data_IF_823083706693
#
_entry.id   IF_823083706693
#
_cell.length_a   1.000
_cell.length_b   1.000
_cell.length_c   1.000
_cell.angle_alpha   90.00
_cell.angle_beta   90.00
_cell.angle_gamma   90.00
#
_symmetry.space_group_name_H-M   'P 1'
#
loop_
_entity.id
_entity.type
_entity.pdbx_description
1 polymer ?
#
# COMPACT_ATOMS: atom_id res chain seq x y z
N UNK A 1 45.32 19.41 -15.02
CA UNK A 1 43.74 19.61 -14.86
C UNK A 1 43.85 20.25 -13.60
N UNK A 2 43.24 20.94 -13.08
CA UNK A 2 43.02 21.33 -11.39
C UNK A 2 41.80 20.87 -10.86
N UNK A 3 42.02 19.86 -9.58
CA UNK A 3 41.17 19.32 -9.09
C UNK A 3 39.58 19.85 -8.82
N UNK A 4 38.49 19.48 -9.21
CA UNK A 4 37.51 19.85 -9.14
C UNK A 4 36.62 19.96 -7.47
N UNK A 5 37.00 20.65 -6.84
CA UNK A 5 36.41 20.61 -5.29
C UNK A 5 34.56 20.68 -5.71
N UNK A 6 34.37 20.11 -4.74
CA UNK A 6 32.69 19.64 -5.18
C UNK A 6 32.22 20.36 -3.83
N UNK A 7 31.82 21.86 -4.41
CA UNK A 7 31.74 22.84 -3.39
C UNK A 7 30.40 22.60 -2.75
N UNK A 8 30.48 22.70 -1.18
CA UNK A 8 29.39 22.70 0.12
C UNK A 8 28.37 23.88 -0.22
N UNK A 9 28.24 24.45 -1.61
CA UNK A 9 27.36 25.61 -1.90
C UNK A 9 26.07 25.22 -1.76
N UNK A 10 25.63 23.45 -2.24
CA UNK A 10 24.20 23.34 -2.61
C UNK A 10 23.22 22.56 -1.60
N UNK A 11 24.34 22.76 -0.23
CA UNK A 11 23.38 21.98 1.02
C UNK A 11 22.52 23.14 1.45
N UNK A 12 22.79 24.36 1.16
CA UNK A 12 22.68 25.94 2.04
C UNK A 12 21.06 26.17 1.58
N UNK A 13 20.41 25.79 0.19
CA UNK A 13 19.57 26.15 -0.09
C UNK A 13 18.31 25.49 -0.04
N UNK A 14 18.86 24.58 0.55
CA UNK A 14 17.53 23.43 0.74
C UNK A 14 17.30 22.62 2.46
N UNK A 15 18.55 23.77 3.50
CA UNK A 15 18.55 24.04 4.58
C UNK A 15 17.19 24.39 5.03
N UNK A 16 16.37 25.52 4.65
CA UNK A 16 15.23 26.08 5.37
C UNK A 16 13.98 25.14 5.31
N UNK A 17 14.15 24.16 4.30
CA UNK A 17 12.88 23.21 4.44
C UNK A 17 12.99 21.87 4.66
N UNK A 18 14.39 21.38 5.05
CA UNK A 18 14.78 20.17 5.56
C UNK A 18 14.52 21.26 7.32
N UNK A 19 14.42 21.81 8.00
CA UNK A 19 14.81 22.67 9.25
C UNK A 19 13.02 22.89 9.45
N UNK A 20 12.51 23.40 8.56
CA UNK A 20 10.84 23.32 8.23
C UNK A 20 10.04 21.66 8.66
N UNK A 21 10.90 20.80 8.12
CA UNK A 21 10.04 19.35 8.21
C UNK A 21 10.67 19.28 9.43
N UNK A 22 11.42 19.30 9.71
CA UNK A 22 12.05 18.78 11.24
C UNK A 22 11.13 19.77 12.41
N UNK A 23 11.28 20.64 12.40
CA UNK A 23 9.99 21.39 13.71
C UNK A 23 9.22 21.10 13.48
N UNK A 24 8.38 20.60 12.46
CA UNK A 24 6.72 20.38 12.49
C UNK A 24 6.23 19.16 12.91
N UNK A 25 7.61 18.47 13.06
CA UNK A 25 8.17 16.89 13.67
C UNK A 25 8.26 16.98 14.93
N UNK A 26 9.08 17.78 14.92
CA UNK A 26 9.17 17.94 16.33
C UNK A 26 7.48 18.81 17.35
N UNK A 27 6.97 19.35 16.68
CA UNK A 27 5.79 19.90 16.99
C UNK A 27 4.71 19.16 17.65
N UNK A 28 4.64 18.41 16.50
CA UNK A 28 3.64 17.04 16.40
C UNK A 28 4.22 15.97 17.44
N UNK A 29 5.48 15.75 17.85
CA UNK A 29 5.85 14.58 18.51
C UNK A 29 5.65 15.35 20.12
N UNK A 30 5.74 16.56 20.14
CA UNK A 30 5.73 17.24 21.28
C UNK A 30 4.10 17.73 21.91
N UNK A 31 3.67 18.24 21.27
CA UNK A 31 1.89 18.07 21.46
C UNK A 31 1.78 16.37 21.72
N UNK A 32 2.13 15.11 21.22
CA UNK A 32 1.83 13.79 22.08
C UNK A 32 2.31 13.83 23.06
N UNK A 33 3.50 14.04 23.25
CA UNK A 33 3.90 13.84 24.48
C UNK A 33 3.34 14.82 25.55
N UNK A 34 2.95 16.10 25.64
CA UNK A 34 2.35 17.11 26.67
C UNK A 34 1.22 16.37 26.97
N UNK A 35 0.71 15.40 26.58
CA UNK A 35 -0.86 15.35 26.95
C UNK A 35 -0.35 14.26 28.18
N UNK A 36 -1.34 14.69 29.13
CA UNK A 36 -1.06 13.69 30.47
C UNK A 36 -1.26 12.05 30.20
N UNK A 37 -0.06 11.40 30.55
CA UNK A 37 -0.51 9.92 30.54
C UNK A 37 -1.25 9.63 31.66
N UNK A 38 -2.23 8.74 31.87
CA UNK A 38 -2.55 8.10 31.01
C UNK A 38 -3.74 8.98 30.67
N UNK A 39 -3.95 8.92 29.19
CA UNK A 39 -5.30 9.37 28.47
C UNK A 39 -6.57 8.72 29.35
N UNK A 40 -7.47 9.98 29.77
CA UNK A 40 -8.34 9.03 30.94
C UNK A 40 -9.80 9.22 29.58
N UNK A 41 -9.46 8.02 28.99
CA UNK A 41 -10.59 7.59 28.49
C UNK A 41 -11.45 6.52 28.55
N UNK A 42 -12.35 6.41 28.77
CA UNK A 42 -13.21 4.79 28.91
C UNK A 42 -13.13 3.78 27.98
N UNK A 43 -13.16 4.61 26.61
CA UNK A 43 -13.02 4.04 25.42
C UNK A 43 -11.41 3.01 25.37
N UNK A 44 -10.51 3.05 26.04
CA UNK A 44 -9.48 2.69 25.19
C UNK A 44 -9.22 1.63 26.54
N UNK A 45 -9.59 1.16 27.51
CA UNK A 45 -9.61 -0.08 28.56
C UNK A 45 -10.42 -0.76 27.56
N UNK A 46 -11.50 -0.60 26.86
CA UNK A 46 -12.29 -1.34 25.98
C UNK A 46 -11.69 -1.71 25.03
N UNK A 47 -10.47 -0.95 24.46
CA UNK A 47 -9.92 -1.48 23.14
C UNK A 47 -9.14 -2.96 23.87
N UNK A 48 -8.75 -3.08 24.93
CA UNK A 48 -7.45 -3.66 25.36
C UNK A 48 -8.01 -5.01 25.33
N UNK A 49 -9.51 -5.47 25.61
CA UNK A 49 -10.05 -6.80 25.49
C UNK A 49 -10.66 -7.03 24.42
N UNK A 50 -11.17 -6.17 23.88
CA UNK A 50 -11.97 -6.52 21.90
C UNK A 50 -10.54 -6.34 21.04
N UNK A 51 -9.02 -5.98 21.60
CA UNK A 51 -8.04 -6.09 20.42
C UNK A 51 -7.46 -7.71 20.65
N UNK A 52 -7.70 -8.26 21.93
CA UNK A 52 -7.39 -9.82 22.05
C UNK A 52 -8.16 -10.74 21.34
N UNK A 53 -9.58 -10.29 21.18
CA UNK A 53 -10.34 -11.32 20.22
C UNK A 53 -10.53 -10.63 18.66
N UNK A 54 -9.74 -9.43 18.63
CA UNK A 54 -9.47 -8.90 16.91
C UNK A 54 -8.14 -9.07 16.49
N UNK A 55 -7.64 -9.97 17.39
CA UNK A 55 -5.89 -10.11 16.79
C UNK A 55 -5.97 -11.83 16.63
N UNK A 56 -7.00 -12.61 16.90
CA UNK A 56 -6.92 -14.26 16.92
C UNK A 56 -8.06 -13.74 15.36
N UNK A 57 -8.84 -13.07 14.73
CA UNK A 57 -9.50 -12.63 14.71
C UNK A 57 -8.57 -12.02 12.94
N UNK A 58 -7.88 -11.11 13.43
CA UNK A 58 -6.75 -10.33 12.46
C UNK A 58 -5.81 -11.70 11.98
N UNK A 59 -5.28 -12.44 13.07
CA UNK A 59 -4.06 -13.54 12.88
C UNK A 59 -4.88 -14.36 11.29
N UNK A 60 -6.08 -14.73 11.69
CA UNK A 60 -7.26 -15.78 10.45
C UNK A 60 -7.34 -14.60 9.31
N UNK A 61 -7.24 -13.45 9.80
CA UNK A 61 -7.15 -12.61 8.21
C UNK A 61 -5.99 -12.36 7.62
N UNK A 62 -5.05 -12.29 8.19
CA UNK A 62 -3.58 -12.27 8.03
C UNK A 62 -3.62 -13.31 7.24
N UNK A 63 -4.03 -14.56 7.99
CA UNK A 63 -3.69 -15.88 7.22
C UNK A 63 -4.87 -16.64 5.75
N UNK A 64 -5.46 -15.61 5.54
CA UNK A 64 -6.32 -15.68 4.97
C UNK A 64 -6.16 -14.52 3.55
N UNK A 65 -4.74 -13.62 3.89
CA UNK A 65 -4.74 -12.85 2.80
C UNK A 65 -3.24 -12.97 2.63
N UNK A 66 -2.46 -13.99 3.41
CA UNK A 66 -1.14 -14.08 2.58
C UNK A 66 -0.82 -14.88 1.43
N UNK A 67 -1.55 -14.14 0.37
CA UNK A 67 -1.13 -14.86 -1.07
C UNK A 67 -0.86 -13.35 -1.34
N UNK A 68 0.78 -13.57 -1.03
CA UNK A 68 1.58 -12.27 -1.51
C UNK A 68 1.55 -12.29 -3.42
N UNK A 69 1.86 -11.16 -3.86
CA UNK A 69 2.27 -11.00 -4.68
C UNK A 69 4.31 -10.54 -4.75
N UNK A 70 4.25 -11.37 -4.08
CA UNK A 70 6.51 -11.37 -3.83
C UNK A 70 7.06 -12.07 -4.76
N UNK A 71 6.51 -12.72 -5.60
CA UNK A 71 7.35 -13.45 -7.13
C UNK A 71 8.07 -12.75 -8.00
N UNK A 72 7.22 -11.61 -8.60
CA UNK A 72 8.11 -10.63 -9.01
C UNK A 72 9.06 -9.79 -8.08
N UNK A 73 8.92 -9.62 -7.28
CA UNK A 73 10.14 -8.73 -6.28
C UNK A 73 11.53 -10.32 -6.16
N UNK A 74 11.02 -11.20 -5.97
CA UNK A 74 11.89 -12.37 -5.97
C UNK A 74 12.34 -12.65 -7.31
N UNK A 75 11.95 -12.59 -7.70
CA UNK A 75 11.97 -12.74 -9.27
C UNK A 75 13.31 -11.93 -9.87
N UNK A 76 13.33 -10.67 -9.43
CA UNK A 76 14.78 -9.91 -9.65
C UNK A 76 15.79 -9.98 -8.55
N UNK A 77 15.89 -10.27 -7.43
CA UNK A 77 16.63 -10.27 -6.25
C UNK A 77 16.67 -11.85 -6.06
N UNK A 78 17.73 -12.82 -6.54
CA UNK A 78 18.38 -13.85 -6.01
C UNK A 78 18.18 -15.29 -5.94
N UNK A 79 19.32 -15.89 -6.83
CA UNK A 79 19.46 -17.27 -7.00
C UNK A 79 19.47 -17.72 -5.24
N UNK A 80 18.89 -18.65 -5.18
CA UNK A 80 18.44 -19.35 -3.56
C UNK A 80 19.89 -20.13 -3.17
N UNK A 81 20.42 -19.89 -2.27
CA UNK A 81 21.47 -20.57 -1.59
C UNK A 81 20.67 -21.70 -0.81
N UNK A 82 21.09 -22.80 -0.37
CA UNK A 82 20.32 -23.59 0.13
C UNK A 82 20.90 -23.63 1.82
N UNK A 83 19.80 -23.27 2.68
CA UNK A 83 20.47 -23.50 3.81
C UNK A 83 18.50 -23.43 5.52
N UNK A 84 19.17 -25.17 5.64
CA UNK A 84 18.09 -25.66 6.55
C UNK A 84 16.93 -26.30 6.07
N UNK A 85 16.37 -26.29 5.39
CA UNK A 85 14.87 -26.78 4.79
C UNK A 85 15.21 -27.87 3.34
N UNK A 86 16.14 -27.98 3.39
CA UNK A 86 16.53 -28.94 2.02
C UNK A 86 15.83 -30.53 1.59
N UNK A 87 15.20 -30.51 0.60
CA UNK A 87 14.42 -31.90 0.57
C UNK A 87 15.35 -33.19 -0.07
N UNK A 88 15.67 -33.91 0.54
CA UNK A 88 16.63 -35.24 -0.23
C UNK A 88 15.78 -36.15 -0.72
N UNK A 89 15.55 -36.49 -1.84
CA UNK A 89 14.46 -37.92 -2.21
C UNK A 89 16.09 -38.86 -2.72
N UNK A 90 15.98 -40.03 -2.70
CA UNK A 90 16.70 -40.58 -2.93
C UNK A 90 16.24 -42.46 -3.21
N UNK A 91 16.60 -43.04 -4.27
CA UNK A 91 16.44 -44.15 -4.72
C UNK A 91 16.22 -45.30 -3.60
N UNK A 92 15.31 -46.16 -3.34
CA UNK A 92 15.45 -47.74 -2.63
C UNK A 92 16.22 -48.29 -3.16
N UNK A 93 17.39 -49.09 -3.07
CA UNK A 93 18.04 -49.96 -3.74
C UNK A 93 17.74 -51.27 -2.73
N UNK A 94 16.56 -51.67 -4.26
CA UNK A 94 15.49 -53.17 -3.29
C UNK A 94 14.33 -52.92 -3.67
N UNK A 95 13.98 -52.02 -4.27
CA UNK A 95 12.27 -51.48 -4.39
C UNK A 95 11.98 -51.21 -5.30
N UNK A 96 11.82 -51.39 -6.42
CA UNK A 96 11.92 -50.15 -8.02
C UNK A 96 10.66 -49.99 -7.77
N UNK A 97 10.36 -48.21 -7.87
CA UNK A 97 9.23 -47.41 -8.00
C UNK A 97 9.40 -46.89 -7.04
N UNK A 98 9.53 -47.20 -5.94
CA UNK A 98 9.92 -46.44 -4.26
C UNK A 98 10.99 -45.53 -4.20
N UNK A 99 10.71 -44.59 -3.53
CA UNK A 99 11.92 -43.14 -3.04
C UNK A 99 11.76 -43.22 -1.60
N UNK A 100 13.39 -42.49 -0.77
CA UNK A 100 12.92 -42.45 0.53
C UNK A 100 12.99 -41.13 0.36
N UNK A 101 12.58 -40.77 0.89
CA UNK A 101 12.37 -38.98 0.95
C UNK A 101 12.43 -38.48 2.52
N UNK A 102 13.49 -37.27 2.57
CA UNK A 102 13.56 -36.97 4.02
C UNK A 102 14.17 -35.50 4.14
N UNK A 103 13.30 -34.42 4.91
CA UNK A 103 13.60 -33.22 5.13
C UNK A 103 12.17 -32.62 5.13
N UNK A 104 11.95 -31.50 5.06
CA UNK A 104 10.77 -30.60 5.27
C UNK A 104 9.78 -30.76 6.52
N UNK A 105 9.11 -31.99 5.99
CA UNK A 105 8.10 -32.04 7.03
C UNK A 105 8.15 -33.36 8.08
N UNK A 106 9.01 -33.93 7.41
CA UNK A 106 9.65 -35.13 7.52
C UNK A 106 11.15 -35.42 8.44
N UNK A 107 11.50 -35.66 9.93
CA UNK A 107 12.25 -35.81 10.62
C UNK A 107 12.84 -37.15 10.19
N UNK A 108 12.41 -38.19 9.76
CA UNK A 108 12.58 -39.11 9.42
C UNK A 108 12.64 -39.65 8.06
N UNK A 109 13.40 -40.14 7.34
CA UNK A 109 13.10 -41.08 6.35
C UNK A 109 11.87 -41.85 5.79
N UNK A 110 10.91 -41.20 4.98
CA UNK A 110 9.72 -41.82 4.63
C UNK A 110 9.71 -42.11 2.95
N UNK A 111 9.60 -43.69 3.15
CA UNK A 111 9.23 -44.18 2.18
C UNK A 111 8.21 -43.80 0.99
N UNK A 112 8.06 -43.64 -0.15
CA UNK A 112 6.86 -43.71 -0.94
C UNK A 112 7.04 -43.86 -2.09
N UNK A 113 5.75 -43.97 -2.88
CA UNK A 113 6.28 -44.38 -4.66
C UNK A 113 6.53 -43.10 -5.04
N UNK A 114 7.57 -43.34 -6.42
CA UNK A 114 8.07 -42.56 -6.90
C UNK A 114 7.22 -41.27 -7.49
N UNK A 115 5.92 -41.82 -7.88
CA UNK A 115 4.99 -40.40 -8.00
C UNK A 115 4.12 -39.76 -6.90
N UNK A 116 4.16 -40.34 -5.61
CA UNK A 116 3.90 -39.86 -4.57
C UNK A 116 5.28 -39.05 -4.35
N UNK A 117 6.62 -38.95 -4.28
CA UNK A 117 7.60 -38.07 -4.40
C UNK A 117 7.70 -37.31 -4.89
N UNK A 118 7.43 -37.13 -6.06
CA UNK A 118 7.27 -35.88 -7.11
C UNK A 118 5.86 -34.81 -6.83
N UNK A 119 5.15 -35.72 -5.95
CA UNK A 119 3.50 -34.80 -5.76
C UNK A 119 4.31 -34.18 -4.41
N UNK A 120 4.76 -35.18 -3.97
CA UNK A 120 5.59 -34.37 -2.36
C UNK A 120 6.34 -33.36 -2.60
N UNK A 121 7.69 -33.10 -3.26
CA UNK A 121 8.18 -32.96 -3.56
C UNK A 121 7.63 -30.49 -4.40
N UNK A 122 6.66 -31.25 -5.53
CA UNK A 122 5.59 -30.34 -5.80
C UNK A 122 5.35 -29.50 -4.63
N UNK A 123 4.74 -30.10 -3.78
CA UNK A 123 3.80 -29.55 -3.05
C UNK A 123 4.99 -28.90 -1.86
N UNK A 124 6.09 -29.51 -1.49
CA UNK A 124 7.03 -28.65 -0.32
C UNK A 124 7.74 -27.34 -0.94
N UNK A 125 7.57 -27.31 -2.30
CA UNK A 125 8.15 -25.82 -3.10
C UNK A 125 6.91 -24.95 -2.66
N UNK A 126 5.68 -25.76 -3.40
CA UNK A 126 4.46 -25.00 -3.53
C UNK A 126 4.28 -24.04 -1.91
N UNK A 127 3.93 -24.93 -0.79
CA UNK A 127 4.04 -23.99 0.49
C UNK A 127 5.45 -23.98 0.98
N UNK A 128 6.66 -23.60 0.57
CA UNK A 128 7.34 -22.80 0.74
C UNK A 128 7.08 -21.06 -0.19
N UNK A 129 6.58 -21.49 -1.08
CA UNK A 129 6.02 -20.08 -2.03
C UNK A 129 4.76 -19.52 -1.40
N UNK A 130 4.17 -20.19 -0.01
CA UNK A 130 2.74 -20.21 0.13
C UNK A 130 1.56 -20.18 -0.62
N UNK A 131 1.83 -20.97 -2.14
CA UNK A 131 1.03 -22.09 -2.84
C UNK A 131 0.23 -23.24 -2.26
N UNK A 132 -1.00 -22.94 -2.18
CA UNK A 132 -1.66 -24.42 -2.18
C UNK A 132 -1.06 -25.56 -2.48
N UNK A 133 -1.11 -26.53 -2.17
CA UNK A 133 -0.81 -27.97 -2.56
C UNK A 133 -1.57 -28.59 -4.15
N UNK A 134 -1.29 -28.79 -5.08
CA UNK A 134 -1.23 -29.71 -6.39
C UNK A 134 -2.42 -30.82 -6.46
N UNK A 135 -3.07 -31.03 -4.98
CA UNK A 135 -3.55 -32.08 -4.73
C UNK A 135 -4.94 -31.80 -4.00
N UNK A 136 -4.86 -30.42 -3.65
CA UNK A 136 -5.92 -30.42 -3.00
C UNK A 136 -6.32 -29.04 -3.28
N UNK A 137 -7.51 -29.42 -3.98
CA UNK A 137 -8.74 -28.22 -4.60
C UNK A 137 -8.20 -26.82 -4.07
N UNK A 138 -8.80 -25.72 -3.97
CA UNK A 138 -8.60 -24.18 -3.49
C UNK A 138 -9.81 -24.35 -2.40
N UNK A 139 -9.33 -24.44 -1.15
CA UNK A 139 -10.45 -24.23 -0.10
C UNK A 139 -11.66 -23.36 -0.90
N UNK A 140 -12.85 -23.45 -1.35
CA UNK A 140 -13.89 -22.64 -1.29
C UNK A 140 -13.61 -21.74 -0.76
N UNK A 141 -13.46 -20.53 -0.87
CA UNK A 141 -13.22 -19.34 -0.18
C UNK A 141 -14.76 -19.08 0.46
N UNK A 142 -14.83 -19.52 1.79
CA UNK A 142 -16.42 -19.76 2.12
C UNK A 142 -17.11 -18.76 2.11
N UNK A 143 -16.99 -17.71 2.06
CA UNK A 143 -17.18 -16.49 2.81
C UNK A 143 -17.03 -15.21 1.93
N UNK A 144 -16.59 -15.51 0.67
CA UNK A 144 -15.82 -15.17 -0.43
C UNK A 144 -17.21 -14.77 -1.56
N UNK A 145 -18.00 -13.30 -2.04
CA UNK A 145 -19.20 -13.98 -3.04
C UNK A 145 -18.19 -14.10 -4.25
N UNK A 146 -18.83 -14.75 -5.55
CA UNK A 146 -18.08 -14.54 -6.96
C UNK A 146 -17.65 -13.45 -6.77
N UNK A 147 -16.71 -13.37 -7.79
CA UNK A 147 -16.10 -11.84 -8.61
C UNK A 147 -17.38 -11.09 -9.03
N UNK A 148 -18.39 -11.30 -9.70
CA UNK A 148 -19.75 -10.72 -10.34
C UNK A 148 -20.57 -9.94 -9.02
N UNK A 149 -20.76 -10.77 -8.05
CA UNK A 149 -21.82 -10.44 -7.08
C UNK A 149 -20.70 -9.64 -5.85
N UNK A 150 -19.34 -9.84 -5.92
CA UNK A 150 -18.29 -8.97 -5.00
C UNK A 150 -18.41 -7.73 -6.02
N UNK A 151 -18.55 -7.45 -6.81
CA UNK A 151 -18.84 -6.34 -7.76
C UNK A 151 -19.56 -5.59 -7.22
N UNK A 152 -20.87 -5.95 -7.22
CA UNK A 152 -22.24 -5.47 -7.21
C UNK A 152 -21.84 -5.32 -5.46
N UNK A 153 -22.08 -5.78 -4.34
CA UNK A 153 -21.42 -5.43 -3.61
C UNK A 153 -20.97 -3.58 -3.21
N UNK A 154 -19.73 -3.76 -4.10
CA UNK A 154 -18.47 -3.05 -4.04
C UNK A 154 -19.03 -1.81 -4.64
N UNK A 155 -19.64 -1.68 -5.50
CA UNK A 155 -20.77 -0.50 -6.41
C UNK A 155 -21.85 0.03 -5.50
N UNK A 156 -21.99 -0.60 -4.80
CA UNK A 156 -23.22 -0.42 -3.88
C UNK A 156 -22.73 0.52 -2.15
N UNK A 157 -21.54 0.12 -1.96
CA UNK A 157 -20.76 0.75 -1.13
C UNK A 157 -20.37 1.73 -1.48
N UNK A 158 -19.46 2.00 -2.72
CA UNK A 158 -19.27 2.90 -3.61
C UNK A 158 -20.09 3.80 -3.73
N UNK A 159 -21.45 3.83 -4.42
CA UNK A 159 -22.36 4.95 -4.20
C UNK A 159 -22.98 5.31 -3.23
N UNK A 160 -22.89 4.73 -2.39
CA UNK A 160 -23.10 5.10 -0.81
C UNK A 160 -21.63 6.08 0.16
N UNK A 161 -20.26 6.44 -0.76
CA UNK A 161 -19.52 7.22 -0.38
C UNK A 161 -19.30 7.89 -0.99
N UNK A 162 -20.04 8.62 -2.18
CA UNK A 162 -19.96 9.36 -3.08
C UNK A 162 -19.81 10.84 -2.49
N UNK A 163 -20.60 10.94 -0.98
CA UNK A 163 -20.92 12.25 -0.26
C UNK A 163 -19.47 12.33 0.57
N UNK A 164 -18.46 11.23 1.15
CA UNK A 164 -17.79 11.44 1.81
C UNK A 164 -16.42 10.68 1.10
N UNK A 165 -15.50 11.81 1.15
CA UNK A 165 -13.96 11.50 1.05
C UNK A 165 -13.36 10.57 1.48
N UNK A 166 -13.91 10.53 3.24
CA UNK A 166 -12.96 9.17 3.94
C UNK A 166 -13.97 7.88 3.69
N UNK A 167 -14.49 7.66 3.26
CA UNK A 167 -15.48 6.23 3.18
C UNK A 167 -14.99 6.64 1.46
N UNK A 168 -15.09 7.16 0.68
CA UNK A 168 -14.39 6.99 -0.95
C UNK A 168 -12.67 6.07 -0.98
N UNK A 169 -11.61 6.89 0.18
CA UNK A 169 -10.75 6.37 0.33
C UNK A 169 -10.61 4.99 1.03
N UNK A 170 -11.33 4.52 1.78
CA UNK A 170 -11.30 3.57 2.71
C UNK A 170 -12.12 2.26 1.83
N UNK A 171 -13.25 2.68 1.07
CA UNK A 171 -13.56 2.04 0.04
C UNK A 171 -12.73 1.43 -1.73
N UNK A 172 -11.97 2.44 -1.66
CA UNK A 172 -11.26 2.13 -2.91
C UNK A 172 -9.77 1.61 -2.36
N UNK A 173 -9.28 1.70 -0.94
CA UNK A 173 -8.47 1.17 -0.32
C UNK A 173 -8.56 -0.75 -0.04
N UNK A 174 -10.05 -1.00 0.24
CA UNK A 174 -10.55 -2.04 0.25
C UNK A 174 -10.82 -3.16 -1.15
N UNK A 175 -10.99 -2.39 -2.25
CA UNK A 175 -11.23 -2.38 -3.68
C UNK A 175 -9.44 -3.15 -4.12
N UNK A 176 -8.55 -2.39 -4.07
CA UNK A 176 -7.70 -2.45 -4.48
C UNK A 176 -6.30 -3.47 -2.92
N UNK A 177 -6.87 -4.31 -1.97
CA UNK A 177 -7.16 -5.23 -1.67
C UNK A 177 -6.93 -6.70 -2.20
N UNK A 178 -8.08 -6.46 -3.09
CA UNK A 178 -8.47 -7.63 -3.66
C UNK A 178 -8.05 -7.84 -5.39
N UNK A 179 -6.94 -7.98 -5.71
CA UNK A 179 -6.01 -8.33 -6.85
C UNK A 179 -6.86 -9.43 -7.90
N UNK A 180 -7.60 -10.33 -7.20
CA UNK A 180 -8.51 -11.30 -7.99
C UNK A 180 -9.71 -10.11 -8.92
N UNK A 181 -10.30 -9.27 -7.71
CA UNK A 181 -11.41 -8.19 -8.24
C UNK A 181 -11.14 -7.06 -9.40
N UNK A 182 -9.68 -6.92 -9.03
CA UNK A 182 -9.18 -5.78 -9.95
C UNK A 182 -8.76 -6.52 -11.53
N UNK A 183 -8.05 -7.17 -11.50
CA UNK A 183 -7.66 -7.98 -12.30
C UNK A 183 -8.96 -8.17 -13.39
N UNK A 184 -10.12 -8.80 -12.80
CA UNK A 184 -11.36 -9.35 -13.08
C UNK A 184 -11.77 -8.42 -13.88
N UNK A 185 -12.10 -7.10 -13.47
CA UNK A 185 -12.80 -6.01 -13.94
C UNK A 185 -11.90 -4.82 -14.45
N UNK A 186 -10.43 -4.91 -14.24
CA UNK A 186 -9.54 -3.90 -15.14
C UNK A 186 -9.21 -2.94 -13.91
N UNK A 187 -9.35 -3.09 -12.79
CA UNK A 187 -9.15 -1.82 -12.48
C UNK A 187 -7.76 -1.52 -12.09
N UNK A 188 -6.67 -2.75 -12.19
CA UNK A 188 -5.64 -2.86 -12.11
C UNK A 188 -4.96 -1.53 -13.51
N UNK A 189 -5.87 -1.73 -14.39
CA UNK A 189 -5.44 -1.25 -15.65
C UNK A 189 -5.27 0.81 -15.64
N UNK A 190 -6.03 0.75 -14.38
CA UNK A 190 -6.84 2.29 -13.76
C UNK A 190 -4.97 2.84 -13.28
N UNK A 191 -4.69 4.02 -13.77
CA UNK A 191 -3.71 4.91 -13.54
C UNK A 191 -3.92 5.86 -12.51
N UNK A 192 -4.88 6.42 -12.93
CA UNK A 192 -5.42 7.72 -11.94
C UNK A 192 -6.86 7.52 -11.32
N UNK A 193 -7.11 8.21 -10.42
CA UNK A 193 -8.37 8.48 -9.72
C UNK A 193 -9.76 8.33 -10.56
N UNK A 194 -9.49 9.11 -11.35
CA UNK A 194 -10.51 9.57 -12.42
C UNK A 194 -10.45 8.35 -13.32
N UNK A 195 -9.74 7.69 -13.59
CA UNK A 195 -10.06 6.43 -14.62
C UNK A 195 -11.00 5.52 -13.55
N UNK A 196 -10.42 5.30 -12.21
CA UNK A 196 -11.42 4.50 -11.11
C UNK A 196 -12.76 4.59 -11.02
N UNK A 197 -12.42 5.68 -11.11
CA UNK A 197 -14.22 6.92 -11.12
C UNK A 197 -15.00 6.57 -12.07
N UNK A 198 -14.38 6.54 -13.23
CA UNK A 198 -15.28 6.30 -15.17
C UNK A 198 -15.61 4.90 -14.95
N UNK A 199 -14.36 3.64 -14.20
CA UNK A 199 -14.83 2.59 -14.45
C UNK A 199 -16.16 1.95 -13.20
N UNK A 200 -15.43 2.53 -12.34
CA UNK A 200 -17.46 2.18 -11.37
C UNK A 200 -18.52 2.71 -12.12
N UNK A 201 -18.57 4.05 -12.27
CA UNK A 201 -19.52 4.64 -13.32
C UNK A 201 -20.03 2.98 -14.61
N UNK A 202 -19.55 3.11 -15.27
CA UNK A 202 -19.01 2.02 -16.43
C UNK A 202 -19.60 0.32 -16.02
N UNK A 203 -18.95 0.10 -14.69
CA UNK A 203 -19.49 -1.21 -14.57
C UNK A 203 -20.78 -1.25 -13.61
N UNK A 204 -21.52 0.28 -12.75
CA UNK A 204 -22.79 0.26 -12.42
C UNK A 204 -23.79 0.62 -13.38
N UNK A 205 -23.62 1.11 -14.76
CA UNK A 205 -24.23 0.75 -15.83
C UNK A 205 -23.92 -0.49 -16.94
N UNK A 206 -23.44 -1.50 -16.96
CA UNK A 206 -22.83 -2.81 -17.32
C UNK A 206 -23.92 -3.82 -16.22
N UNK A 207 -23.55 -3.93 -14.94
CA UNK A 207 -24.51 -4.42 -14.00
C UNK A 207 -26.11 -4.64 -13.83
N UNK A 208 -26.68 -2.90 -14.05
CA UNK A 208 -27.81 -2.34 -14.35
C UNK A 208 -28.22 -2.98 -15.97
N UNK A 209 -27.10 -3.58 -16.97
CA UNK A 209 -27.80 -3.69 -18.20
C UNK A 209 -27.85 -5.44 -18.44
N UNK A 210 -26.90 -5.97 -17.78
CA UNK A 210 -26.41 -7.25 -18.31
C UNK A 210 -26.76 -8.09 -17.34
N UNK A 211 -27.04 -7.53 -15.67
CA UNK A 211 -27.11 -8.07 -14.41
C UNK A 211 -26.16 -8.83 -14.18
N UNK A 212 -26.15 -9.44 -13.29
CA UNK A 212 -25.20 -10.35 -12.73
C UNK A 212 -24.76 -11.68 -13.85
N UNK A 213 -25.62 -12.00 -14.18
CA UNK A 213 -25.61 -13.43 -15.22
C UNK A 213 -25.05 -13.30 -16.15
N UNK A 214 -25.09 -11.88 -16.76
CA UNK A 214 -24.93 -11.81 -17.90
C UNK A 214 -23.39 -11.22 -17.98
N UNK A 215 -23.04 -11.02 -17.14
CA UNK A 215 -21.49 -10.34 -16.42
C UNK A 215 -20.61 -11.54 -16.30
N UNK A 216 -21.36 -12.43 -15.45
CA UNK A 216 -20.88 -14.31 -15.60
C UNK A 216 -20.61 -14.44 -16.63
N UNK A 217 -21.21 -14.90 -17.73
CA UNK A 217 -21.38 -15.13 -18.97
C UNK A 217 -20.16 -14.58 -19.76
N UNK A 218 -20.12 -13.29 -20.04
CA UNK A 218 -18.75 -12.82 -20.62
C UNK A 218 -17.14 -13.21 -19.68
N UNK A 219 -17.24 -13.30 -18.64
CA UNK A 219 -16.33 -13.49 -17.28
C UNK A 219 -15.86 -14.79 -17.45
N UNK A 220 -16.83 -15.81 -17.79
CA UNK A 220 -16.86 -17.56 -17.93
C UNK A 220 -16.15 -18.13 -19.69
N UNK A 221 -16.26 -16.63 -20.43
CA UNK A 221 -15.99 -16.56 -21.86
C UNK A 221 -14.65 -16.35 -21.92
N UNK A 222 -13.79 -15.47 -21.00
CA UNK A 222 -12.45 -15.45 -20.77
C UNK A 222 -12.34 -13.86 -21.87
N UNK A 223 -13.07 -13.01 -22.16
CA UNK A 223 -13.46 -12.10 -23.02
C UNK A 223 -14.26 -10.90 -22.72
N UNK A 224 -14.63 -10.73 -20.97
CA UNK A 224 -15.06 -9.89 -20.54
C UNK A 224 -15.26 -8.43 -21.04
N UNK A 225 -13.89 -8.22 -21.31
CA UNK A 225 -13.67 -6.88 -21.78
C UNK A 225 -14.40 -6.17 -23.19
N UNK A 226 -14.14 -7.41 -24.16
CA UNK A 226 -14.67 -6.83 -25.53
C UNK A 226 -16.46 -7.34 -25.56
N UNK A 227 -16.99 -8.36 -24.56
CA UNK A 227 -18.19 -8.10 -24.55
C UNK A 227 -18.48 -7.25 -23.78
N UNK A 228 -17.93 -6.54 -22.70
CA UNK A 228 -18.73 -5.08 -22.13
C UNK A 228 -18.40 -3.62 -23.07
N UNK A 229 -17.45 -3.89 -23.84
CA UNK A 229 -16.99 -2.71 -25.09
C UNK A 229 -18.26 -3.18 -26.38
N UNK A 230 -18.53 -4.80 -26.98
CA UNK A 230 -19.88 -4.84 -28.27
C UNK A 230 -20.89 -3.86 -26.98
N UNK A 231 -21.36 -4.32 -25.82
CA UNK A 231 -22.89 -3.86 -25.15
C UNK A 231 -22.83 -2.38 -24.94
N UNK A 232 -21.48 -1.95 -25.18
CA UNK A 232 -21.16 -0.41 -24.24
C UNK A 232 -21.58 0.43 -26.31
N UNK A 233 -21.19 -0.03 -27.24
CA UNK A 233 -21.05 -0.11 -28.72
C UNK A 233 -22.66 0.17 -29.24
N UNK A 234 -23.56 -0.53 -28.85
CA UNK A 234 -25.26 -0.92 -28.66
C UNK A 234 -25.42 0.37 -27.49
N UNK A 235 -25.00 0.39 -26.51
CA UNK A 235 -25.90 1.47 -25.89
C UNK A 235 -25.80 2.88 -26.59
N UNK A 236 -24.34 2.74 -26.93
CA UNK A 236 -24.09 4.44 -27.64
C UNK A 236 -25.21 4.60 -28.79
N UNK A 237 -25.06 3.61 -29.95
CA UNK A 237 -26.29 3.48 -30.76
C UNK A 237 -27.52 3.36 -30.71
N UNK A 238 -28.20 3.07 -30.07
CA UNK A 238 -29.68 3.32 -29.06
C UNK A 238 -29.93 4.11 -28.49
N UNK A 239 -28.93 5.43 -28.00
CA UNK A 239 -29.43 6.51 -28.25
C UNK A 239 -30.36 6.99 -27.11
N UNK A 240 -30.34 6.05 -25.94
CA UNK A 240 -31.18 6.17 -24.76
C UNK A 240 -30.54 7.60 -24.17
N UNK A 241 -31.36 8.57 -23.82
CA UNK A 241 -30.90 9.95 -23.31
C UNK A 241 -29.91 9.57 -21.67
N UNK A 242 -30.44 8.83 -21.15
CA UNK A 242 -29.67 8.83 -19.92
C UNK A 242 -28.13 8.05 -19.74
N UNK A 243 -27.83 7.67 -20.94
CA UNK A 243 -26.35 7.06 -21.19
C UNK A 243 -25.67 7.32 -22.47
N UNK A 244 -26.77 8.06 -23.23
CA UNK A 244 -25.52 8.32 -24.58
C UNK A 244 -24.76 9.94 -23.78
N UNK A 245 -24.78 10.06 -23.27
CA UNK A 245 -23.89 11.51 -22.31
C UNK A 245 -23.33 11.62 -21.01
N UNK A 246 -23.00 9.93 -21.04
CA UNK A 246 -21.78 9.51 -19.19
C UNK A 246 -20.46 9.25 -20.21
N UNK A 247 -19.20 9.68 -19.99
CA UNK A 247 -18.37 10.05 -20.18
C UNK A 247 -17.78 8.73 -19.48
N UNK A 248 -18.11 7.32 -19.37
CA UNK A 248 -17.59 6.48 -18.84
C UNK A 248 -17.65 5.42 -20.02
N UNK A 249 -18.39 5.90 -20.81
CA UNK A 249 -18.62 4.79 -22.39
C UNK A 249 -17.82 4.72 -23.22
N UNK A 250 -17.42 6.79 -23.39
CA UNK A 250 -16.90 7.12 -24.47
C UNK A 250 -15.17 6.53 -23.62
N UNK A 251 -14.94 6.55 -22.41
CA UNK A 251 -13.68 6.64 -21.76
C UNK A 251 -13.36 5.02 -21.84
N UNK A 252 -14.26 4.18 -21.80
CA UNK A 252 -14.54 2.44 -21.64
C UNK A 252 -13.53 2.69 -23.12
N UNK A 253 -14.21 2.78 -24.19
CA UNK A 253 -13.78 1.97 -25.37
C UNK A 253 -12.85 2.70 -25.97
N UNK A 254 -12.95 4.34 -25.59
CA UNK A 254 -11.19 4.34 -25.93
C UNK A 254 -10.04 3.79 -25.23
N UNK A 255 -10.20 3.10 -23.83
CA UNK A 255 -9.72 2.57 -23.21
C UNK A 255 -9.57 1.16 -23.89
N UNK A 256 -10.26 0.65 -24.28
CA UNK A 256 -9.99 -1.02 -24.87
C UNK A 256 -9.95 -0.39 -26.07
N UNK A 257 -9.72 0.48 -26.99
CA UNK A 257 -9.00 0.50 -28.65
C UNK A 257 -7.78 0.42 -28.34
N UNK A 258 -6.92 0.48 -26.92
CA UNK A 258 -5.26 0.37 -26.53
C UNK A 258 -4.94 -0.96 -26.30
N UNK A 259 -3.86 -1.58 -27.14
CA UNK A 259 -3.47 -3.09 -27.19
C UNK A 259 -2.73 -3.78 -25.38
N UNK A 260 -2.90 -2.47 -23.83
CA UNK A 260 -2.18 -2.71 -23.22
C UNK A 260 -3.94 -2.83 -22.06
N UNK A 261 -4.66 -2.70 -22.46
CA UNK A 261 -5.77 -2.71 -22.15
C UNK A 261 -6.85 -4.05 -22.16
N UNK A 262 -6.38 -5.59 -21.33
CA UNK A 262 -7.32 -5.97 -21.42
C UNK A 262 -7.80 -6.15 -20.47
N UNK A 263 -9.15 -7.06 -20.37
CA UNK A 263 -9.80 -7.19 -19.15
C UNK A 263 -10.68 -8.71 -19.53
N UNK A 264 -10.42 -9.50 -18.73
CA UNK A 264 -9.49 -9.34 -17.55
C UNK A 264 -8.23 -9.43 -17.83
N UNK A 265 -7.63 -8.68 -16.71
CA UNK A 265 -5.69 -8.52 -16.78
C UNK A 265 -5.31 -9.43 -15.91
N UNK A 266 -4.82 -10.48 -15.98
CA UNK A 266 -4.61 -11.53 -14.78
C UNK A 266 -2.99 -11.47 -14.48
N UNK A 267 -2.78 -11.35 -15.86
CA UNK A 267 -0.82 -11.07 -15.85
C UNK A 267 -0.36 -9.68 -15.65
N UNK A 268 -1.57 -9.01 -15.73
CA UNK A 268 -0.93 -7.39 -15.40
C UNK A 268 -0.69 -6.62 -14.49
N UNK A 269 0.04 -5.96 -13.96
CA UNK A 269 0.46 -5.40 -13.12
C UNK A 269 -0.32 -3.84 -12.91
N UNK A 270 0.36 -3.17 -11.83
CA UNK A 270 -1.07 -2.40 -11.45
C UNK A 270 -0.51 -1.03 -12.26
N UNK A 271 -1.16 -0.36 -12.80
CA UNK A 271 -0.69 0.85 -13.64
C UNK A 271 -0.70 2.15 -12.68
N UNK A 272 -1.39 2.28 -11.72
CA UNK A 272 -0.93 3.25 -10.81
C UNK A 272 0.25 3.51 -9.78
N UNK A 273 0.67 2.13 -9.62
CA UNK A 273 2.06 1.82 -9.57
C UNK A 273 3.02 2.28 -10.11
N UNK A 274 3.21 1.40 -11.57
CA UNK A 274 4.25 1.98 -11.86
C UNK A 274 4.25 3.64 -12.82
N UNK A 275 3.11 4.10 -12.93
CA UNK A 275 3.04 5.87 -12.88
C UNK A 275 3.30 6.41 -11.92
N UNK A 276 3.18 5.83 -10.67
CA UNK A 276 4.19 6.56 -9.46
C UNK A 276 5.36 6.23 -9.39
N UNK A 277 6.05 4.90 -9.73
CA UNK A 277 7.41 4.89 -9.73
C UNK A 277 7.98 5.52 -10.93
N UNK A 278 7.59 5.88 -11.92
CA UNK A 278 8.24 6.75 -13.61
C UNK A 278 8.09 8.13 -12.37
N UNK A 279 7.20 8.63 -11.83
CA UNK A 279 7.21 9.88 -10.86
C UNK A 279 8.07 9.87 -9.85
N UNK A 280 8.17 9.15 -9.60
CA UNK A 280 9.53 8.97 -8.49
C UNK A 280 11.02 8.68 -9.08
N UNK A 281 11.24 8.57 -9.97
CA UNK A 281 12.40 8.08 -10.76
C UNK A 281 12.61 9.64 -11.29
N UNK A 282 11.94 10.56 -11.53
CA UNK A 282 12.26 11.65 -12.26
C UNK A 282 12.47 12.83 -10.72
N UNK A 283 11.63 12.70 -9.80
CA UNK A 283 11.50 13.75 -9.01
C UNK A 283 12.89 13.31 -7.93
N UNK A 284 13.44 12.18 -7.63
CA UNK A 284 14.63 11.97 -6.99
C UNK A 284 16.02 11.38 -8.00
N UNK A 285 15.92 12.32 -9.30
CA UNK A 285 16.70 11.29 -10.12
C UNK A 285 17.56 10.20 -10.05
N UNK A 286 16.69 9.23 -10.59
CA UNK A 286 17.26 8.05 -10.34
C UNK A 286 17.55 7.52 -11.55
N UNK A 287 17.17 8.03 -12.57
CA UNK A 287 16.55 7.68 -14.05
C UNK A 287 18.47 6.99 -14.76
N UNK A 288 19.34 8.04 -14.37
CA UNK A 288 20.71 7.73 -14.61
C UNK A 288 21.53 7.08 -13.64
N UNK A 289 20.96 6.00 -12.89
CA UNK A 289 22.04 5.45 -12.02
C UNK A 289 22.36 3.99 -12.43
N UNK A 290 23.51 3.93 -12.71
CA UNK A 290 23.69 2.32 -13.27
C UNK A 290 23.65 1.36 -11.63
N UNK A 291 22.56 0.87 -11.36
CA UNK A 291 21.97 -0.23 -10.59
C UNK A 291 23.01 -1.68 -10.37
N UNK A 292 23.66 -2.08 -11.38
CA UNK A 292 24.57 -2.89 -11.06
C UNK A 292 26.17 -2.50 -10.59
N UNK A 293 26.37 -1.22 -10.67
CA UNK A 293 27.46 -0.37 -10.28
C UNK A 293 26.85 0.04 -8.80
N UNK A 294 25.77 0.68 -8.75
CA UNK A 294 25.91 1.19 -7.22
C UNK A 294 24.57 0.70 -6.55
N UNK A 295 24.52 -0.63 -6.26
CA UNK A 295 23.15 -0.87 -5.80
C UNK A 295 22.62 0.41 -4.49
N UNK A 296 21.36 -0.27 -4.36
CA UNK A 296 20.50 0.70 -3.05
C UNK A 296 21.40 0.83 -1.75
N UNK A 297 20.89 1.64 -0.95
CA UNK A 297 21.73 0.73 0.40
C UNK A 297 20.33 0.23 0.86
N UNK A 298 20.07 -0.42 2.38
CA UNK A 298 19.29 -0.54 2.94
C UNK A 298 17.82 0.21 3.29
N UNK A 299 18.58 1.27 3.68
CA UNK A 299 17.79 2.86 4.08
C UNK A 299 17.29 3.08 2.61
N UNK A 300 18.00 3.59 1.44
CA UNK A 300 17.68 4.02 0.30
C UNK A 300 16.08 2.95 -0.61
N UNK A 301 16.21 1.70 -0.21
CA UNK A 301 15.57 0.86 -0.32
C UNK A 301 13.79 1.41 0.43
N UNK A 302 14.38 1.16 1.53
CA UNK A 302 12.83 1.63 2.61
C UNK A 302 12.04 2.86 2.02
N UNK A 303 13.37 4.04 1.74
CA UNK A 303 12.67 5.14 1.37
C UNK A 303 12.14 5.36 -0.28
N UNK A 304 12.87 4.23 -0.99
CA UNK A 304 11.57 3.86 -2.49
C UNK A 304 10.71 3.20 -2.30
N UNK A 305 10.80 2.64 -1.13
CA UNK A 305 9.17 2.25 -1.10
C UNK A 305 8.43 2.50 -0.27
N UNK A 306 8.62 3.62 0.48
CA UNK A 306 7.86 4.79 0.82
C UNK A 306 7.62 5.86 -0.17
N UNK A 307 8.22 6.22 -0.81
CA UNK A 307 7.80 7.55 -1.87
C UNK A 307 7.27 6.28 -3.31
N UNK A 308 7.16 5.34 -3.33
CA UNK A 308 6.94 4.58 -4.20
C UNK A 308 5.17 4.40 -3.53
N UNK A 309 4.43 4.44 -2.42
CA UNK A 309 3.24 4.67 -1.87
C UNK A 309 2.75 6.43 -1.96
N UNK A 310 3.56 7.08 -1.79
CA UNK A 310 3.14 8.88 -1.43
C UNK A 310 2.98 9.02 -2.76
N UNK A 311 3.72 8.56 -4.13
CA UNK A 311 3.47 9.29 -5.31
C UNK A 311 2.26 9.09 -6.13
N UNK A 312 1.64 7.90 -5.47
CA UNK A 312 0.49 7.56 -5.89
C UNK A 312 -0.53 8.36 -5.70
N UNK A 313 -1.69 8.26 -6.82
CA UNK A 313 -2.75 9.18 -7.03
C UNK A 313 -3.55 8.90 -6.13
N UNK A 314 -4.06 7.67 -5.90
CA UNK A 314 -4.57 7.02 -4.93
C UNK A 314 -4.74 6.43 -4.00
N UNK A 315 -4.61 5.91 -2.82
CA UNK A 315 -4.17 5.18 -1.99
C UNK A 315 -2.42 5.39 -1.58
N UNK A 316 -2.17 6.47 -1.28
CA UNK A 316 -1.11 6.98 -1.83
C UNK A 316 -0.74 7.24 0.21
N UNK A 317 -1.26 7.05 1.29
CA UNK A 317 -0.80 6.90 3.02
C UNK A 317 -0.94 5.38 2.77
N UNK A 318 0.76 5.21 3.37
CA UNK A 318 1.23 3.70 4.17
C UNK A 318 -0.57 3.10 4.94
N UNK A 319 -0.45 1.61 4.40
CA UNK A 319 -1.30 0.74 5.16
C UNK A 319 -0.86 0.64 6.81
N UNK A 320 -2.27 0.92 7.52
CA UNK A 320 -1.72 0.96 9.15
C UNK A 320 -1.05 -0.43 9.93
N UNK A 321 -1.19 -0.84 8.95
CA UNK A 321 -0.69 -2.52 9.25
C UNK A 321 0.93 -2.76 8.39
N UNK A 322 1.26 -2.19 8.00
CA UNK A 322 2.84 -1.76 7.31
C UNK A 322 3.88 -1.66 8.17
N UNK A 323 4.71 -2.46 7.91
CA UNK A 323 5.93 -1.57 8.66
C UNK A 323 6.23 -0.08 8.00
N UNK A 324 6.33 -0.02 6.82
CA UNK A 324 6.76 1.74 6.38
C UNK A 324 5.74 2.33 7.54
N UNK A 325 4.37 2.28 7.34
CA UNK A 325 3.61 3.14 8.66
C UNK A 325 4.08 3.02 9.95
N UNK A 326 4.44 2.58 10.51
CA UNK A 326 5.35 2.51 12.19
C UNK A 326 6.34 3.21 11.59
N UNK A 327 7.85 3.12 10.55
CA UNK A 327 8.95 3.35 10.38
C UNK A 327 9.09 4.93 10.20
N UNK A 328 7.90 5.18 9.37
CA UNK A 328 8.19 7.02 9.06
C UNK A 328 6.99 7.91 9.78
N UNK A 329 6.66 7.19 10.96
CA UNK A 329 6.38 7.60 12.33
C UNK A 329 4.51 8.03 11.37
N UNK A 330 4.24 7.98 10.77
CA UNK A 330 2.60 7.81 10.10
C UNK A 330 1.65 7.28 11.33
N UNK A 331 1.90 5.97 12.27
CA UNK A 331 1.41 5.70 13.05
C UNK A 331 1.39 6.84 14.72
N UNK A 332 1.77 7.73 14.22
CA UNK A 332 1.60 9.05 15.66
C UNK A 332 0.69 10.23 14.50
N UNK A 333 0.00 9.73 14.03
CA UNK A 333 -1.08 10.48 12.99
C UNK A 333 -2.09 10.26 13.63
N UNK A 334 -3.16 10.72 14.62
CA UNK A 334 -4.05 10.54 15.24
C UNK A 334 -5.46 10.84 14.12
N UNK A 335 -5.32 11.23 13.11
CA UNK A 335 -6.45 11.53 12.03
C UNK A 335 -5.72 11.32 10.41
N UNK A 336 -6.69 11.65 9.72
CA UNK A 336 -6.60 11.52 7.94
C UNK A 336 -5.55 12.73 7.34
N UNK A 337 -6.11 14.05 8.08
CA UNK A 337 -5.51 14.98 8.09
C UNK A 337 -4.45 15.39 8.28
N UNK A 338 -3.50 14.68 9.59
CA UNK A 338 -2.01 14.26 10.10
C UNK A 338 -1.41 13.60 8.74
N UNK A 339 -2.24 12.66 8.83
CA UNK A 339 -1.23 11.68 7.68
C UNK A 339 -1.14 12.33 6.07
N UNK A 340 -2.44 13.02 5.84
CA UNK A 340 -2.02 13.41 4.63
C UNK A 340 -1.04 14.84 4.39
N UNK A 341 -1.01 15.74 5.96
CA UNK A 341 -0.09 16.41 6.15
C UNK A 341 1.56 15.69 5.84
N UNK A 342 1.77 15.08 6.98
CA UNK A 342 2.74 13.97 6.77
C UNK A 342 3.41 13.69 5.55
N UNK A 343 2.47 12.67 4.72
CA UNK A 343 2.47 12.21 3.43
C UNK A 343 3.18 13.72 2.68
N UNK A 344 2.40 15.21 2.67
CA UNK A 344 2.57 15.92 1.54
C UNK A 344 4.24 16.58 1.79
N UNK A 345 4.56 16.72 3.27
CA UNK A 345 6.10 17.20 3.81
C UNK A 345 7.23 16.02 2.82
N UNK A 346 6.70 14.15 2.99
CA UNK A 346 7.29 14.04 2.89
C UNK A 346 7.80 13.87 1.19
N UNK A 347 6.80 13.92 0.52
CA UNK A 347 6.82 14.51 -1.35
C UNK A 347 7.43 15.94 -1.39
N UNK A 348 6.90 16.82 -0.68
CA UNK A 348 8.23 17.81 -0.65
C UNK A 348 9.70 17.73 -0.58
N UNK A 349 10.19 17.06 0.58
CA UNK A 349 11.24 16.59 0.03
C UNK A 349 11.96 16.26 -1.02
N UNK A 350 11.10 14.99 -1.32
CA UNK A 350 11.49 14.31 -2.61
C UNK A 350 12.00 14.98 -3.96
N UNK A 351 10.97 16.53 -3.85
CA UNK A 351 10.91 17.48 -4.77
C UNK A 351 11.82 18.74 -4.26
N UNK A 352 12.29 18.45 -3.49
CA UNK A 352 13.43 19.42 -2.97
C UNK A 352 14.65 19.68 -3.82
N UNK A 353 15.08 18.99 -4.86
CA UNK A 353 16.61 18.17 -5.46
C UNK A 353 17.36 17.51 -4.43
N UNK A 354 17.13 17.22 -3.29
CA UNK A 354 17.82 16.31 -2.91
C UNK A 354 17.86 14.99 -3.46
N UNK A 355 18.55 14.17 -3.60
CA UNK A 355 19.47 12.83 -3.87
C UNK A 355 18.53 11.71 -2.93
N UNK A 356 18.16 10.68 -3.78
CA UNK A 356 17.57 9.59 -2.75
C UNK A 356 18.96 9.17 -1.35
N UNK A 357 20.39 9.69 -1.56
CA UNK A 357 21.30 8.96 -1.21
C UNK A 357 21.35 10.08 -0.19
N UNK A 358 21.19 11.44 0.07
CA UNK A 358 21.42 12.26 0.80
C UNK A 358 20.16 12.37 2.04
N UNK A 359 19.02 11.92 1.10
CA UNK A 359 18.04 11.77 1.83
C UNK A 359 17.96 10.51 3.17
N UNK A 360 18.00 9.64 2.67
CA UNK A 360 18.63 7.80 3.07
C UNK A 360 19.91 8.38 4.26
N UNK A 361 21.00 9.21 4.14
CA UNK A 361 22.09 10.04 4.79
C UNK A 361 21.57 10.55 6.00
N UNK A 362 20.57 11.40 5.78
CA UNK A 362 19.43 12.53 6.79
C UNK A 362 18.91 11.21 7.45
N UNK A 363 18.29 10.40 7.11
CA UNK A 363 17.47 9.40 8.13
C UNK A 363 18.25 8.16 8.62
N UNK A 364 19.46 7.57 8.43
CA UNK A 364 20.06 7.23 9.28
C UNK A 364 20.97 7.60 10.09
N UNK A 365 21.22 8.92 9.76
CA UNK A 365 21.96 9.73 10.92
C UNK A 365 21.36 10.03 11.94
N UNK A 366 20.35 10.19 12.30
CA UNK A 366 19.10 10.19 13.50
C UNK A 366 18.92 11.78 13.43
N UNK A 367 19.46 12.21 12.45
CA UNK A 367 18.79 13.67 12.55
C UNK A 367 17.76 13.76 12.62
N UNK A 368 16.63 12.57 12.69
CA UNK A 368 15.09 12.86 12.76
C UNK A 368 14.93 11.77 14.04
N UNK A 369 15.80 11.96 15.05
CA UNK A 369 15.80 11.53 16.59
C UNK A 369 14.26 11.81 17.41
N UNK A 370 13.84 10.68 17.95
CA UNK A 370 13.10 10.53 19.20
C UNK A 370 13.68 11.12 20.67
N UNK A 371 13.27 12.12 20.91
CA UNK A 371 13.99 12.94 22.09
C UNK A 371 14.30 11.98 23.59
N UNK A 372 14.86 11.93 24.77
CA UNK A 372 15.33 12.88 25.39
C UNK A 372 16.40 13.57 26.04
N UNK A 373 16.49 14.55 27.19
CA UNK A 373 16.17 15.59 27.87
C UNK A 373 16.59 16.56 27.71
N UNK A 374 15.28 17.76 27.36
CA UNK A 374 15.37 18.92 27.16
C UNK A 374 14.79 19.25 29.00
N UNK A 375 15.45 19.22 29.84
CA UNK A 375 15.81 20.20 31.18
C UNK A 375 16.48 21.87 30.55
N UNK A 376 17.14 21.70 29.38
CA UNK A 376 17.96 22.50 29.38
C UNK A 376 17.85 23.60 28.44
N UNK A 377 16.88 23.55 28.31
CA UNK A 377 16.61 24.97 26.58
C UNK A 377 15.19 25.86 27.34
N UNK A 378 14.82 25.11 27.98
CA UNK A 378 13.14 26.00 28.59
C UNK A 378 13.78 27.44 29.61
N UNK A 379 14.99 27.41 30.15
CA UNK A 379 15.77 28.67 30.84
C UNK A 379 16.53 29.56 30.06
N UNK A 380 16.27 29.54 28.85
CA UNK A 380 16.80 30.96 28.39
C UNK A 380 15.75 31.59 27.35
N UNK A 381 14.42 31.11 27.36
CA UNK A 381 13.27 31.90 26.65
C UNK A 381 12.34 32.38 27.59
N UNK A 382 12.49 31.88 29.32
CA UNK A 382 11.61 32.81 29.86
C UNK A 382 12.26 33.80 30.42
N UNK A 383 12.37 34.63 29.93
CA UNK A 383 13.06 36.48 30.52
C UNK A 383 12.07 36.33 32.05
N UNK A 384 13.34 36.28 33.27
CA UNK A 384 13.10 36.93 34.79
C UNK A 384 12.74 37.89 33.88
N UNK A 385 11.49 39.38 34.28
CA UNK A 385 11.08 40.13 34.85
C UNK A 385 10.72 39.52 36.17
N UNK A 386 10.89 39.91 36.96
CA UNK A 386 10.59 39.92 38.70
C UNK A 386 9.99 41.15 39.25
N UNK A 387 8.81 41.14 39.67
CA UNK A 387 8.30 41.73 40.94
C UNK A 387 7.76 43.11 40.94
N UNK A 388 6.63 43.51 41.17
CA UNK A 388 6.16 44.07 42.66
C UNK A 388 4.86 44.30 42.36
N UNK A 389 4.14 43.65 43.32
CA UNK A 389 3.10 44.40 43.94
C UNK A 389 1.55 44.97 43.61
N UNK A 390 0.26 44.58 44.31
CA UNK A 390 -0.40 44.65 44.99
C UNK A 390 -1.29 45.87 45.00
N UNK A 391 -2.57 46.03 44.74
CA UNK A 391 -3.75 46.42 45.43
C UNK A 391 -4.68 46.86 44.86
N UNK A 392 -6.50 46.19 44.58
CA UNK A 392 -7.41 46.91 44.47
C UNK A 392 -7.93 47.56 45.98
N UNK A 393 -8.84 48.70 46.54
CA UNK A 393 -9.97 48.79 45.34
C UNK A 393 -10.37 50.04 45.57
N UNK A 394 -11.86 50.19 44.84
CA UNK A 394 -12.45 51.04 45.30
C UNK A 394 -13.03 52.04 45.21
N UNK A 395 -14.22 52.50 44.33
CA UNK A 395 -15.50 53.62 44.11
C UNK A 395 -15.30 55.15 44.14
N UNK A 396 -16.01 55.36 43.02
CA UNK A 396 -16.74 56.68 43.72
C UNK A 396 -16.68 57.77 42.03
N UNK A 397 -17.39 58.41 41.51
CA UNK A 397 -18.27 59.27 41.06
C UNK A 397 -17.80 60.64 40.24
N UNK A 398 -18.37 60.84 39.46
CA UNK A 398 -18.41 62.27 38.40
C UNK A 398 -18.04 62.54 37.65
N UNK A 399 -18.74 63.14 36.88
CA UNK A 399 -19.07 64.11 35.52
C UNK A 399 -17.96 64.76 35.25
N UNK A 400 -17.69 65.48 33.90
CA UNK A 400 -18.08 66.40 33.21
C UNK A 400 -18.17 65.44 31.89
#
# INVERSE_FOLDING_TARGET
MPPILLSDAHSSEYQPILQDFLCLKKIILQQLLDQSFPLKHPKLLAQSSAALSTIETVLEREKAQMEKPQLNMRQLMMMPTVGQDGLLITDLHGKPGFVSVMGGLFKEPKEMSCEDGEIFKGNHIRLKFGLEKSDEMPPKRAKRPNDVDYLKIFLSQWYHAIGDQRKRAQVLSELYSDDDLCKTFGFNNCAERDDVTKLLCFDTHMISKLGTNGLQVGLDGGNLGDYMGAVAEIIQYEGKETYRDCPCFAWFLHRQSFADCVIPNWAGDFAYQAGAFRRLEHALSIEDRDDDAQPFTKSEKELLHLYSILFRDFNNIPDPLSSTWLEFGFCYCTNRGQSVALAKLYVQLAKSGASLGEIAKAYESDSLTVAPPVGALLRSAIGEEGSSDDKTPAELDTQV
#
